data_IF_076417687195
#
_entry.id   IF_076417687195
#
_cell.length_a   1.000
_cell.length_b   1.000
_cell.length_c   1.000
_cell.angle_alpha   90.00
_cell.angle_beta   90.00
_cell.angle_gamma   90.00
#
_symmetry.space_group_name_H-M   'P 1'
#
loop_
_entity.id
_entity.type
_entity.pdbx_description
1 polymer ?
#
# COMPACT_ATOMS: atom_id res chain seq x y z
N UNK A 1 -17.67 -3.53 11.63
CA UNK A 1 -17.80 -3.20 10.40
C UNK A 1 -18.58 -3.72 9.67
N UNK A 2 -18.80 -2.99 8.36
CA UNK A 2 -19.86 -3.74 7.51
C UNK A 2 -19.00 -3.58 5.81
N UNK A 3 -18.93 -4.64 5.45
CA UNK A 3 -18.03 -5.10 3.83
C UNK A 3 -19.46 -5.53 3.16
N UNK A 4 -19.53 -4.55 1.65
CA UNK A 4 -20.35 -5.08 1.06
C UNK A 4 -19.58 -5.39 -0.59
N UNK A 5 -20.29 -6.22 -1.31
CA UNK A 5 -19.77 -6.31 -2.69
C UNK A 5 -20.98 -5.62 -3.40
N UNK A 6 -20.74 -4.81 -4.29
CA UNK A 6 -21.52 -3.56 -5.41
C UNK A 6 -21.28 -4.41 -6.69
N UNK A 7 -22.54 -4.74 -6.90
CA UNK A 7 -22.23 -4.59 -8.69
C UNK A 7 -22.61 -3.55 -9.45
N UNK A 8 -21.14 -2.49 -9.28
CA UNK A 8 -20.71 -2.08 -9.66
C UNK A 8 -19.39 -1.99 -10.45
N UNK A 9 -19.02 -1.92 -11.42
CA UNK A 9 -17.58 -2.00 -11.98
C UNK A 9 -17.07 -0.92 -11.58
N UNK A 10 -15.42 -1.12 -11.17
CA UNK A 10 -14.91 -0.04 -10.53
C UNK A 10 -13.76 -0.75 -9.61
N UNK A 11 -13.23 0.72 -9.31
CA UNK A 11 -12.09 0.43 -8.11
C UNK A 11 -12.67 -0.17 -6.77
N UNK A 12 -12.38 -0.83 -5.75
CA UNK A 12 -12.59 -1.46 -4.62
C UNK A 12 -12.31 -0.04 -4.12
N UNK A 13 -12.71 -0.03 -2.58
CA UNK A 13 -12.52 0.97 -1.88
C UNK A 13 -12.84 0.82 -0.14
N UNK A 14 -12.08 1.68 0.52
CA UNK A 14 -11.93 1.93 1.80
C UNK A 14 -12.51 3.14 2.45
N UNK A 15 -13.73 3.59 2.64
CA UNK A 15 -13.95 5.07 2.80
C UNK A 15 -14.35 5.39 4.19
N UNK A 16 -13.91 5.72 5.27
CA UNK A 16 -14.12 5.62 6.80
C UNK A 16 -15.01 7.01 6.88
N UNK A 17 -14.58 7.96 6.40
CA UNK A 17 -15.11 9.50 7.15
C UNK A 17 -16.16 10.35 5.89
N UNK A 18 -15.70 10.38 4.31
CA UNK A 18 -16.09 11.52 3.56
C UNK A 18 -17.89 10.98 3.73
N UNK A 19 -18.19 9.58 3.92
CA UNK A 19 -19.24 9.35 4.24
C UNK A 19 -20.36 9.75 5.37
N UNK A 20 -19.78 10.42 6.36
CA UNK A 20 -20.42 10.48 7.70
C UNK A 20 -21.59 11.18 7.74
N UNK A 21 -21.82 12.43 6.89
CA UNK A 21 -22.71 13.34 7.39
C UNK A 21 -23.67 13.16 6.05
N UNK A 22 -23.42 12.53 4.86
CA UNK A 22 -24.37 12.30 3.72
C UNK A 22 -25.23 10.56 3.62
N UNK A 23 -24.37 10.37 3.98
CA UNK A 23 -24.90 8.76 3.83
C UNK A 23 -24.36 7.64 4.95
N UNK A 24 -24.71 7.43 5.87
CA UNK A 24 -24.67 6.89 7.13
C UNK A 24 -24.45 5.66 7.35
N UNK A 25 -25.45 5.15 6.72
CA UNK A 25 -25.73 3.24 6.41
C UNK A 25 -25.05 2.66 5.31
N UNK A 26 -23.59 3.26 4.35
CA UNK A 26 -23.02 2.90 3.84
C UNK A 26 -21.73 1.90 4.30
N UNK A 27 -21.18 0.78 3.53
CA UNK A 27 -20.53 -0.23 4.02
C UNK A 27 -19.23 0.53 3.83
N UNK A 28 -18.28 0.21 4.60
CA UNK A 28 -16.78 1.08 5.10
C UNK A 28 -15.89 -0.09 3.85
N UNK A 29 -15.85 -1.16 3.80
CA UNK A 29 -15.04 -1.73 2.33
C UNK A 29 -16.18 -2.42 1.30
N UNK A 30 -15.98 -1.46 0.23
CA UNK A 30 -16.78 -1.68 -0.80
C UNK A 30 -15.87 -2.55 -1.71
N UNK A 31 -16.07 -3.81 -2.35
CA UNK A 31 -15.79 -4.55 -3.41
C UNK A 31 -16.56 -4.98 -4.71
N UNK A 32 -15.85 -3.76 -5.55
CA UNK A 32 -16.33 -3.55 -7.05
C UNK A 32 -15.72 -4.28 -7.47
N UNK A 33 -14.87 -4.97 -8.09
CA UNK A 33 -14.16 -6.13 -9.15
C UNK A 33 -14.82 -7.35 -9.21
N UNK A 34 -15.97 -7.09 -9.95
CA UNK A 34 -16.85 -8.21 -10.24
C UNK A 34 -16.64 -8.58 -11.64
N UNK A 35 -15.12 -8.51 -12.32
CA UNK A 35 -14.91 -8.45 -13.42
C UNK A 35 -13.42 -9.55 -13.07
N UNK A 36 -12.79 -9.49 -12.62
CA UNK A 36 -11.47 -9.71 -12.13
C UNK A 36 -11.54 -11.29 -11.25
N UNK A 37 -10.57 -12.00 -11.80
CA UNK A 37 -10.19 -13.30 -11.37
C UNK A 37 -10.35 -13.60 -9.62
N UNK A 38 -10.72 -15.23 -9.40
CA UNK A 38 -11.20 -14.90 -8.35
C UNK A 38 -9.84 -14.95 -6.97
N UNK A 39 -8.29 -14.88 -7.37
CA UNK A 39 -7.22 -14.76 -6.74
C UNK A 39 -7.38 -13.30 -6.61
N UNK A 40 -7.16 -12.25 -7.69
CA UNK A 40 -7.03 -10.55 -7.23
C UNK A 40 -8.42 -10.37 -6.81
N UNK A 41 -9.54 -10.97 -7.23
CA UNK A 41 -10.92 -9.95 -5.62
C UNK A 41 -10.28 -10.73 -4.00
N UNK A 42 -9.36 -12.15 -4.35
CA UNK A 42 -9.01 -12.34 -2.73
C UNK A 42 -7.70 -11.62 -2.47
N UNK A 43 -7.00 -10.81 -3.06
CA UNK A 43 -5.77 -9.61 -2.70
C UNK A 43 -6.19 -8.33 -2.48
N UNK A 44 -7.45 -8.14 -3.18
CA UNK A 44 -8.43 -6.40 -3.20
C UNK A 44 -8.86 -6.78 -1.61
N UNK A 45 -9.41 -8.02 -1.56
CA UNK A 45 -10.16 -7.92 -0.17
C UNK A 45 -9.27 -8.14 0.74
N UNK A 46 -8.08 -8.28 1.07
CA UNK A 46 -6.84 -8.18 1.66
C UNK A 46 -6.35 -7.08 1.93
N UNK A 47 -6.38 -6.21 0.70
CA UNK A 47 -5.82 -4.63 0.63
C UNK A 47 -6.75 -3.76 1.57
N UNK A 48 -8.09 -4.04 0.91
CA UNK A 48 -9.04 -3.52 2.08
C UNK A 48 -8.82 -3.63 3.44
N UNK A 49 -9.12 -4.87 3.75
CA UNK A 49 -8.78 -5.47 5.23
C UNK A 49 -7.65 -4.57 5.71
N UNK A 50 -6.19 -4.51 4.98
CA UNK A 50 -5.24 -3.89 5.47
C UNK A 50 -5.28 -2.38 5.66
N UNK A 51 -6.18 -1.85 5.06
CA UNK A 51 -6.56 -0.19 5.04
C UNK A 51 -7.44 -0.01 6.60
N UNK A 52 -8.39 -1.13 6.70
CA UNK A 52 -8.88 -0.92 8.16
C UNK A 52 -8.11 -1.71 9.04
N UNK A 53 -7.55 -2.20 8.93
CA UNK A 53 -6.63 -2.66 9.80
C UNK A 53 -5.49 -1.72 10.17
N UNK A 54 -4.99 -0.63 9.54
CA UNK A 54 -4.39 0.74 9.67
C UNK A 54 -5.07 1.64 10.93
N UNK A 55 -6.24 1.53 10.43
CA UNK A 55 -7.19 2.74 10.69
C UNK A 55 -7.57 2.08 12.23
N UNK A 56 -7.80 1.21 12.64
CA UNK A 56 -7.66 0.07 14.22
C UNK A 56 -6.80 0.60 15.15
N UNK A 57 -5.40 0.80 14.23
CA UNK A 57 -4.30 0.92 14.81
C UNK A 57 -4.48 2.68 15.37
N UNK A 58 -4.77 3.53 14.75
CA UNK A 58 -4.92 5.27 15.36
C UNK A 58 -6.33 5.67 13.94
N UNK A 59 -7.01 5.40 14.55
CA UNK A 59 -8.35 5.98 13.72
C UNK A 59 -7.91 8.02 13.45
N UNK A 60 -7.35 8.24 13.98
CA UNK A 60 -7.28 9.95 13.81
C UNK A 60 -6.22 10.06 12.65
N UNK A 61 -5.23 9.55 13.29
CA UNK A 61 -4.07 9.78 11.99
C UNK A 61 -4.69 9.10 10.92
N UNK A 62 -4.84 7.63 10.73
CA UNK A 62 -6.10 6.98 9.43
C UNK A 62 -6.63 8.17 8.69
N UNK A 63 -7.15 8.79 9.33
CA UNK A 63 -8.80 9.63 8.67
C UNK A 63 -7.51 11.30 8.10
N UNK A 64 -6.79 11.43 8.78
CA UNK A 64 -5.95 12.78 8.44
C UNK A 64 -5.25 12.24 7.40
N UNK A 65 -4.82 10.42 6.93
CA UNK A 65 -4.30 10.58 6.02
C UNK A 65 -5.23 10.27 4.95
N UNK A 66 -6.10 9.91 4.53
CA UNK A 66 -7.81 9.94 4.01
C UNK A 66 -7.81 10.90 3.44
N UNK A 67 -7.93 12.12 4.63
CA UNK A 67 -8.29 13.27 4.44
C UNK A 67 -7.04 13.91 2.50
N UNK A 68 -5.83 13.85 3.38
CA UNK A 68 -4.73 14.30 2.51
C UNK A 68 -4.89 13.36 1.40
N UNK A 69 -4.34 12.54 1.46
CA UNK A 69 -4.64 11.62 0.13
C UNK A 69 -5.33 11.51 -0.87
N UNK A 70 -6.39 11.63 -0.49
CA UNK A 70 -7.98 11.71 -1.50
C UNK A 70 -8.69 12.00 -1.23
N UNK A 71 -9.13 13.44 -0.19
CA UNK A 71 -10.19 14.60 0.08
C UNK A 71 -10.29 15.74 -0.56
N UNK A 72 -8.77 16.28 0.08
CA UNK A 72 -8.45 17.77 0.16
C UNK A 72 -7.85 18.18 -1.25
N UNK A 73 -7.39 16.68 -2.36
CA UNK A 73 -6.99 17.37 -3.56
C UNK A 73 -8.01 17.44 -4.67
N UNK A 74 -9.13 17.11 -4.09
CA UNK A 74 -10.43 17.04 -4.74
C UNK A 74 -10.94 18.21 -4.44
N UNK A 75 -11.12 19.29 -3.82
CA UNK A 75 -11.70 20.02 -3.06
C UNK A 75 -11.08 21.58 -3.43
N UNK A 76 -9.54 21.91 -3.77
CA UNK A 76 -8.51 22.19 -4.16
C UNK A 76 -8.65 22.99 -5.32
N UNK A 77 -8.72 23.79 -6.35
CA UNK A 77 -8.95 24.45 -7.42
C UNK A 77 -7.60 23.97 -8.07
N UNK A 78 -6.98 22.88 -7.61
CA UNK A 78 -5.73 22.33 -8.96
C UNK A 78 -6.70 20.57 -9.00
N UNK A 79 -7.59 20.06 -8.09
CA UNK A 79 -8.09 18.96 -9.04
C UNK A 79 -7.62 17.29 -8.03
N UNK A 80 -8.14 16.54 -8.04
CA UNK A 80 -8.45 15.36 -6.73
C UNK A 80 -6.90 14.73 -7.35
N UNK A 81 -6.21 14.87 -8.55
CA UNK A 81 -4.55 14.28 -9.45
C UNK A 81 -3.72 15.68 -9.37
N UNK A 82 -3.52 16.62 -8.05
CA UNK A 82 -2.65 17.73 -7.85
C UNK A 82 -1.74 17.12 -7.88
N UNK A 83 -0.67 16.73 -8.80
CA UNK A 83 1.13 16.28 -8.66
C UNK A 83 1.85 17.07 -7.96
N UNK A 84 1.47 18.39 -7.89
CA UNK A 84 2.25 19.62 -7.44
C UNK A 84 2.87 19.56 -5.88
N UNK A 85 1.76 18.84 -5.06
CA UNK A 85 1.19 18.28 -3.56
C UNK A 85 2.23 17.81 -3.18
N UNK A 86 3.36 17.21 -2.92
CA UNK A 86 4.11 16.49 -2.25
C UNK A 86 3.64 15.78 -0.78
N UNK A 87 2.77 16.49 0.23
CA UNK A 87 2.18 16.00 1.23
C UNK A 87 0.94 15.28 0.77
N UNK A 88 0.72 15.03 -0.36
CA UNK A 88 -0.36 14.18 -0.83
C UNK A 88 -0.17 13.31 -1.25
N UNK A 89 0.50 13.12 -2.02
CA UNK A 89 1.36 11.99 -2.86
C UNK A 89 1.49 11.18 -1.59
N UNK A 90 2.24 12.03 -0.74
CA UNK A 90 3.31 11.11 0.53
C UNK A 90 2.00 10.50 1.37
N UNK A 91 0.70 11.11 1.61
CA UNK A 91 -0.28 10.48 2.33
C UNK A 91 -0.87 8.97 1.72
N UNK A 92 -0.91 9.28 0.22
CA UNK A 92 -1.60 8.17 -0.47
C UNK A 92 -0.91 7.10 -0.60
N UNK A 93 0.86 7.24 -0.55
CA UNK A 93 1.77 6.58 -1.05
C UNK A 93 1.92 5.83 0.41
N UNK A 94 1.74 6.31 1.33
CA UNK A 94 1.67 5.82 2.61
C UNK A 94 0.25 4.73 2.96
N UNK A 95 -0.39 5.22 2.07
CA UNK A 95 -1.41 4.30 2.75
C UNK A 95 -1.89 3.34 1.77
N UNK A 96 -1.44 3.19 0.38
CA UNK A 96 -1.35 2.35 -0.72
C UNK A 96 -0.35 1.01 -0.90
N UNK A 97 1.02 1.83 -0.50
CA UNK A 97 2.44 0.75 -0.37
C UNK A 97 1.70 -0.11 1.03
N UNK A 98 1.80 0.56 1.62
CA UNK A 98 0.75 -0.41 2.72
C UNK A 98 0.10 -1.71 3.08
N UNK A 99 -0.89 -1.09 2.13
CA UNK A 99 -1.72 -2.07 2.17
C UNK A 99 -1.72 -3.29 0.99
N UNK A 100 -0.94 -2.49 -0.56
CA UNK A 100 -0.38 -3.65 -1.14
C UNK A 100 0.17 -4.16 -0.72
N UNK A 101 1.35 -4.26 0.27
CA UNK A 101 2.25 -5.11 1.02
C UNK A 101 1.76 -6.12 1.83
N UNK A 102 0.56 -5.97 2.20
CA UNK A 102 0.12 -6.99 2.92
C UNK A 102 -0.76 -7.33 2.04
N UNK A 103 -1.34 -7.37 1.33
CA UNK A 103 -2.21 -8.06 -0.14
C UNK A 103 -1.24 -9.28 -0.70
N UNK A 104 0.07 -9.01 -0.84
CA UNK A 104 1.36 -9.61 -1.19
C UNK A 104 1.39 -10.49 -0.33
N UNK A 105 1.35 -10.12 0.46
CA UNK A 105 2.01 -11.26 1.92
C UNK A 105 1.61 -12.55 2.25
N UNK A 106 0.36 -11.88 2.38
CA UNK A 106 -1.37 -12.69 2.75
C UNK A 106 -1.43 -13.68 1.31
N UNK A 107 -1.23 -13.12 0.08
CA UNK A 107 -1.79 -13.70 -1.01
C UNK A 107 -0.50 -15.14 -0.99
N UNK A 108 0.53 -14.46 -1.26
CA UNK A 108 1.76 -15.43 -0.91
C UNK A 108 1.95 -16.33 0.02
N UNK A 109 1.42 -16.11 1.11
CA UNK A 109 1.29 -16.86 2.43
C UNK A 109 0.10 -17.77 1.97
N UNK A 110 -0.77 -17.81 1.26
CA UNK A 110 -1.76 -18.86 0.77
C UNK A 110 -1.79 -19.62 -0.17
N UNK A 111 -1.23 -19.02 -1.25
CA UNK A 111 -0.54 -19.97 -2.08
C UNK A 111 0.66 -20.83 -1.88
N UNK A 112 1.33 -20.16 -1.92
CA UNK A 112 2.81 -20.78 -1.78
C UNK A 112 2.75 -21.29 -0.57
N UNK A 113 2.37 -20.82 0.82
CA UNK A 113 3.16 -21.81 1.99
C UNK A 113 1.96 -23.02 2.49
N UNK A 114 0.50 -22.49 1.92
CA UNK A 114 -0.30 -23.24 2.67
C UNK A 114 -1.21 -23.99 1.49
N UNK A 115 -1.42 -23.92 0.81
CA UNK A 115 -1.47 -25.00 -0.77
C UNK A 115 -0.18 -25.24 -1.32
N UNK A 116 1.06 -25.01 -1.33
CA UNK A 116 2.20 -25.84 -2.17
C UNK A 116 2.57 -25.44 -3.18
N UNK A 117 2.06 -23.99 -3.64
CA UNK A 117 2.22 -23.45 -5.32
C UNK A 117 3.47 -23.00 -4.98
N UNK A 118 4.34 -23.51 -5.56
CA UNK A 118 5.70 -22.96 -4.92
C UNK A 118 6.27 -22.47 -6.26
N UNK A 119 5.72 -21.80 -7.33
CA UNK A 119 5.99 -21.29 -8.60
C UNK A 119 4.74 -20.39 -8.81
N UNK A 120 3.91 -19.61 -7.61
CA UNK A 120 3.11 -19.05 -7.69
C UNK A 120 3.69 -17.53 -7.44
N UNK A 121 3.28 -16.58 -8.50
CA UNK A 121 3.58 -15.51 -8.26
C UNK A 121 2.36 -14.13 -8.33
N UNK A 122 1.99 -13.56 -8.01
CA UNK A 122 0.81 -12.95 -7.73
C UNK A 122 1.17 -11.43 -8.68
N UNK A 123 -0.10 -10.73 -8.84
CA UNK A 123 0.14 -9.49 -9.85
C UNK A 123 1.26 -8.93 -9.96
N UNK A 124 1.57 -8.54 -11.35
CA UNK A 124 2.83 -8.31 -11.74
C UNK A 124 4.14 -8.65 -10.93
N UNK A 125 4.13 -9.95 -10.97
CA UNK A 125 5.22 -10.51 -10.20
C UNK A 125 5.12 -10.28 -9.03
N UNK A 126 4.42 -10.13 -8.04
CA UNK A 126 4.36 -9.96 -6.49
C UNK A 126 4.93 -8.41 -6.83
N UNK A 127 4.61 -7.57 -7.58
CA UNK A 127 4.97 -6.14 -7.66
C UNK A 127 6.25 -6.03 -8.09
N UNK A 128 7.00 -6.95 -8.65
CA UNK A 128 8.47 -6.71 -8.46
C UNK A 128 8.37 -6.30 -10.22
N UNK A 129 7.69 -6.13 -11.35
CA UNK A 129 7.72 -5.73 -12.11
C UNK A 129 7.02 -4.25 -12.48
N UNK A 130 6.98 -3.12 -11.35
CA UNK A 130 6.43 -1.95 -11.13
C UNK A 130 7.68 -0.83 -11.70
N UNK A 131 7.29 -0.07 -12.55
CA UNK A 131 8.01 1.18 -12.77
C UNK A 131 7.89 2.10 -12.11
N UNK A 132 9.14 2.66 -11.47
CA UNK A 132 8.73 4.22 -11.00
C UNK A 132 8.51 5.33 -11.59
N UNK A 133 8.01 4.94 -13.18
CA UNK A 133 6.86 6.05 -13.75
C UNK A 133 5.80 5.48 -13.51
N UNK A 134 5.72 4.49 -13.84
CA UNK A 134 4.25 3.65 -13.73
C UNK A 134 3.29 3.59 -12.28
N UNK A 135 4.04 3.80 -11.31
CA UNK A 135 2.89 3.45 -10.22
C UNK A 135 3.58 4.43 -9.42
N UNK A 136 2.95 5.59 -9.37
CA UNK A 136 3.74 6.55 -8.15
C UNK A 136 3.23 5.97 -6.64
N UNK A 137 1.95 5.37 -5.85
CA UNK A 137 1.41 5.47 -5.12
C UNK A 137 1.33 4.01 -4.46
N UNK A 138 1.23 2.79 -5.32
CA UNK A 138 1.39 1.60 -5.30
C UNK A 138 2.42 1.32 -5.45
N UNK A 139 3.46 1.39 -4.41
CA UNK A 139 4.73 1.13 -4.84
C UNK A 139 5.30 -0.37 -4.75
N UNK A 140 6.25 -0.76 -4.81
CA UNK A 140 6.84 -2.11 -4.59
C UNK A 140 7.55 -1.84 -3.53
N UNK A 141 8.28 -0.77 -2.86
CA UNK A 141 9.01 -0.62 -1.38
C UNK A 141 8.92 -1.45 -0.64
N UNK A 142 7.40 -1.68 0.23
CA UNK A 142 7.13 -2.12 1.13
C UNK A 142 7.45 -4.11 0.89
N UNK A 143 7.03 -4.64 -0.11
CA UNK A 143 7.44 -5.82 -0.78
C UNK A 143 9.29 -5.93 -1.22
N UNK A 144 9.96 -4.70 -1.43
CA UNK A 144 11.63 -4.76 -1.59
C UNK A 144 11.95 -4.67 -0.47
N UNK A 145 11.18 -4.09 0.96
CA UNK A 145 12.06 -4.33 2.42
C UNK A 145 12.00 -5.69 2.53
N UNK A 146 10.78 -6.54 2.31
CA UNK A 146 11.06 -8.06 2.88
C UNK A 146 11.54 -8.99 1.84
N UNK A 147 11.47 -9.11 0.72
CA UNK A 147 12.40 -9.84 0.16
C UNK A 147 13.81 -9.54 -0.68
N UNK A 148 14.58 -10.14 -1.33
CA UNK A 148 16.02 -9.71 -1.88
C UNK A 148 15.67 -9.49 -3.19
N UNK A 149 14.81 -9.12 -3.86
CA UNK A 149 14.62 -8.93 -5.49
C UNK A 149 14.92 -8.11 -5.46
N UNK A 150 16.16 -7.44 -6.04
CA UNK A 150 16.82 -5.99 -6.86
C UNK A 150 16.44 -6.01 -8.42
N UNK A 151 14.80 -5.45 -8.48
CA UNK A 151 14.23 -5.77 -9.80
C UNK A 151 15.45 -4.70 -11.38
N UNK A 152 16.10 -3.94 -10.60
CA UNK A 152 16.64 -3.16 -11.23
C UNK A 152 17.50 -4.07 -12.07
N UNK A 153 18.33 -5.12 -11.00
CA UNK A 153 19.93 -5.63 -11.39
C UNK A 153 19.28 -6.20 -12.88
N UNK A 154 18.00 -6.72 -12.79
CA UNK A 154 17.71 -7.48 -13.62
C UNK A 154 17.01 -6.90 -15.07
N UNK A 155 16.09 -5.93 -14.51
CA UNK A 155 15.42 -5.57 -15.46
C UNK A 155 15.41 -3.62 -15.71
N UNK A 156 16.50 -3.33 -15.65
CA UNK A 156 17.15 -1.88 -15.64
C UNK A 156 16.80 -0.59 -15.07
N UNK A 157 17.09 0.45 -15.56
CA UNK A 157 17.45 1.74 -14.49
C UNK A 157 15.50 2.21 -14.88
N UNK A 158 14.70 1.84 -15.28
CA UNK A 158 13.32 2.13 -14.70
C UNK A 158 12.96 1.53 -13.74
N UNK A 159 13.13 0.46 -12.98
CA UNK A 159 12.73 0.10 -12.14
C UNK A 159 13.50 0.65 -10.58
N UNK A 160 13.10 0.45 -9.47
CA UNK A 160 13.30 1.23 -7.98
C UNK A 160 14.92 0.47 -7.85
N UNK A 161 15.41 1.48 -6.79
CA UNK A 161 17.27 0.96 -6.67
C UNK A 161 16.99 -0.18 -5.46
N UNK A 162 16.67 -1.35 -5.33
CA UNK A 162 16.39 -1.61 -3.97
C UNK A 162 17.82 -2.15 -3.61
N UNK A 163 18.24 -1.87 -2.48
CA UNK A 163 19.39 -3.02 -1.89
C UNK A 163 18.79 -3.08 -0.41
N UNK A 164 17.73 -3.19 0.40
CA UNK A 164 16.87 -3.57 1.51
C UNK A 164 16.50 -4.78 1.30
N UNK A 165 16.53 -5.43 2.19
CA UNK A 165 16.19 -6.89 2.66
C UNK A 165 15.84 -7.31 3.99
N UNK A 166 14.42 -8.12 3.91
CA UNK A 166 14.92 -8.86 5.23
C UNK A 166 14.13 -8.09 6.85
N UNK A 167 13.24 -6.87 6.48
CA UNK A 167 12.26 -6.55 7.07
C UNK A 167 11.20 -7.70 7.12
N UNK A 168 10.43 -8.01 8.11
CA UNK A 168 9.36 -8.69 8.37
C UNK A 168 8.09 -8.16 8.06
N UNK A 169 6.80 -7.96 7.83
CA UNK A 169 5.28 -7.76 7.62
C UNK A 169 5.17 -6.90 9.06
N UNK A 170 5.41 -7.50 10.26
CA UNK A 170 5.10 -7.23 11.73
C UNK A 170 5.96 -5.80 11.96
N UNK A 171 7.42 -6.02 11.47
CA UNK A 171 8.07 -4.67 11.60
C UNK A 171 8.07 -3.63 10.99
N UNK A 172 7.58 -3.61 9.43
CA UNK A 172 6.26 -2.81 9.04
C UNK A 172 5.37 -2.30 9.55
N UNK A 173 4.24 -2.95 10.05
CA UNK A 173 3.32 -2.89 10.66
C UNK A 173 3.32 -1.89 12.01
N UNK A 174 4.54 -2.41 12.50
CA UNK A 174 5.05 -1.68 13.78
C UNK A 174 5.50 0.16 13.62
N UNK A 175 5.83 -0.01 12.16
CA UNK A 175 6.68 1.14 11.96
C UNK A 175 5.29 2.26 11.14
N UNK A 176 4.30 1.66 10.85
CA UNK A 176 3.21 2.42 10.08
C UNK A 176 2.96 2.79 11.74
N UNK A 177 1.94 2.43 12.95
CA UNK A 177 1.97 3.44 13.98
C UNK A 177 2.90 4.16 14.47
N UNK A 178 2.37 5.31 14.11
CA UNK A 178 2.87 6.78 14.15
C UNK A 178 3.24 7.60 12.71
N UNK A 179 3.04 6.94 12.05
CA UNK A 179 3.71 7.83 10.58
C UNK A 179 2.50 8.69 9.97
N UNK A 180 3.01 9.55 9.94
CA UNK A 180 1.73 10.70 9.12
C UNK A 180 2.51 10.37 7.33
N UNK A 181 3.70 10.11 6.85
CA UNK A 181 3.93 10.47 5.31
C UNK A 181 4.69 9.10 5.25
N UNK A 182 4.67 9.03 4.17
CA UNK A 182 5.88 7.66 3.54
C UNK A 182 7.17 8.38 4.25
N UNK A 183 8.12 9.47 4.34
CA UNK A 183 8.90 9.64 4.95
C UNK A 183 8.86 9.13 6.14
N UNK A 184 8.57 9.67 6.91
CA UNK A 184 7.87 9.51 8.33
C UNK A 184 7.53 8.04 8.73
N UNK A 185 7.62 6.86 7.88
CA UNK A 185 7.83 5.56 8.25
C UNK A 185 8.43 4.96 7.80
N UNK A 186 9.86 5.29 6.77
CA UNK A 186 11.07 5.29 6.30
C UNK A 186 12.04 5.35 7.89
N UNK A 187 11.54 6.41 8.68
CA UNK A 187 12.50 7.22 9.43
C UNK A 187 11.92 6.73 10.91
N UNK A 188 10.77 6.25 11.16
CA UNK A 188 10.31 5.19 12.12
C UNK A 188 11.33 3.60 11.86
N UNK A 189 10.92 3.15 10.92
CA UNK A 189 11.97 1.92 10.25
C UNK A 189 13.16 1.95 11.00
N UNK A 190 13.83 3.06 10.18
CA UNK A 190 15.38 3.57 10.83
C UNK A 190 15.38 3.48 12.51
N UNK A 191 14.67 3.79 13.19
CA UNK A 191 14.85 4.24 14.83
C UNK A 191 14.34 2.64 15.19
N UNK A 192 13.50 1.64 14.79
CA UNK A 192 12.72 0.75 15.54
C UNK A 192 13.44 -0.46 15.18
N UNK A 193 14.34 -0.53 14.03
CA UNK A 193 14.63 -2.15 13.37
C UNK A 193 16.01 -2.23 13.68
N UNK A 194 16.95 -2.78 14.39
CA UNK A 194 18.25 -3.28 14.05
C UNK A 194 17.83 -4.54 12.89
N UNK A 195 18.29 -3.33 11.59
CA UNK A 195 18.42 -4.29 10.02
C UNK A 195 19.97 -4.38 9.10
N UNK A 196 20.41 -4.66 8.98
CA UNK A 196 21.56 -4.63 8.33
C UNK A 196 21.85 -4.13 6.68
N UNK A 197 20.12 -3.88 5.96
CA UNK A 197 20.03 -2.98 5.02
C UNK A 197 19.65 -1.99 5.67
N UNK A 198 19.40 -1.77 6.89
CA UNK A 198 18.69 -0.16 7.39
C UNK A 198 19.32 0.84 6.08
N UNK A 199 20.70 0.97 6.32
CA UNK A 199 21.30 2.16 5.60
C UNK A 199 21.17 2.32 4.29
N UNK A 200 20.44 1.21 3.52
CA UNK A 200 20.07 1.28 2.03
C UNK A 200 18.56 1.79 1.88
N UNK A 201 17.74 2.16 3.20
CA UNK A 201 16.18 2.43 3.44
C UNK A 201 16.37 4.11 2.45
N UNK A 202 16.93 5.21 2.77
CA UNK A 202 16.67 6.08 1.98
C UNK A 202 16.66 5.98 0.73
N UNK A 203 17.68 4.65 -0.13
CA UNK A 203 17.97 4.86 -1.36
C UNK A 203 16.58 4.11 -1.63
N UNK A 204 15.81 3.03 -1.16
CA UNK A 204 14.60 2.66 -1.32
C UNK A 204 13.40 3.60 -1.58
N UNK A 205 13.36 4.27 -0.65
CA UNK A 205 12.66 5.57 -0.48
C UNK A 205 12.65 6.67 -1.60
N UNK A 206 14.07 7.17 -1.68
CA UNK A 206 14.36 8.11 -3.31
C UNK A 206 13.67 7.45 -4.35
N UNK A 207 13.48 5.99 -4.54
CA UNK A 207 12.60 5.89 -5.97
C UNK A 207 11.03 6.21 -5.87
N UNK A 208 10.67 7.21 -4.84
CA UNK A 208 8.91 7.36 -4.97
C UNK A 208 8.93 9.04 -4.55
N UNK A 209 10.12 9.47 -3.93
CA UNK A 209 10.06 11.02 -4.06
C UNK A 209 10.11 12.17 -4.90
#
# INVERSE_FOLDING_TARGET
MKIAALEQDGPSSHIPEFNFLLFPFQPKIKIKEWSDNTEERYGTTIHELAHSAHRSLDPTRYSSLVSRGYVLPCVTFSGCNDPSNSDHQSARRLLETWATTVEIEIVLNRYVNQFGQNNYNYKNDNHQFVTTAGEEYYTSAGRDMIDDENQRQDYGGAFPIDNVSGYTLGQLENAIDGANTFLQWRLILANQTANITELSLPQLFNNWE
#
